data_IF_302230367962
#
_entry.id   IF_302230367962
#
_cell.length_a   1.000
_cell.length_b   1.000
_cell.length_c   1.000
_cell.angle_alpha   90.00
_cell.angle_beta   90.00
_cell.angle_gamma   90.00
#
_symmetry.space_group_name_H-M   'P 1'
#
loop_
_entity.id
_entity.type
_entity.pdbx_description
1 polymer ?
#
# COMPACT_ATOMS: atom_id res chain seq x y z
N UNK A 1 -9.60 13.54 24.01
CA UNK A 1 -9.45 13.08 24.29
C UNK A 1 -9.46 13.00 23.93
N UNK A 2 -9.43 13.12 23.76
CA UNK A 2 -9.48 12.67 23.46
C UNK A 2 -9.53 12.23 22.86
N UNK A 3 -9.95 12.20 22.47
CA UNK A 3 -10.26 11.44 22.36
C UNK A 3 -10.42 11.45 21.68
N UNK A 4 -10.42 11.34 21.35
CA UNK A 4 -10.69 10.39 21.35
C UNK A 4 -10.67 10.22 21.26
N UNK A 5 -10.82 10.00 20.44
CA UNK A 5 -10.37 9.83 20.10
C UNK A 5 -10.27 9.06 19.92
N UNK A 6 -10.17 8.75 20.12
CA UNK A 6 -9.98 8.00 20.07
C UNK A 6 -9.47 8.04 20.09
N UNK A 7 -9.27 7.09 19.98
CA UNK A 7 -9.43 6.99 19.62
C UNK A 7 -8.90 6.91 19.97
N UNK A 8 -8.86 6.71 19.60
CA UNK A 8 -7.73 5.79 19.79
C UNK A 8 -7.37 5.14 20.03
N UNK A 9 -7.50 5.34 19.80
CA UNK A 9 -6.71 5.61 20.19
C UNK A 9 -6.30 4.93 19.86
N UNK A 10 -5.70 4.79 19.75
CA UNK A 10 -5.27 4.47 20.00
C UNK A 10 -5.01 4.10 19.27
N UNK A 11 -5.38 4.34 19.32
CA UNK A 11 -4.53 4.37 19.06
C UNK A 11 -3.93 4.85 18.78
N UNK A 12 -3.55 4.81 19.50
CA UNK A 12 -2.62 5.42 19.20
C UNK A 12 -1.35 5.59 18.78
N UNK A 13 -1.10 6.02 18.31
CA UNK A 13 -0.06 6.00 17.75
C UNK A 13 1.16 6.10 18.75
N UNK A 14 2.30 5.78 19.01
CA UNK A 14 3.41 5.45 19.28
C UNK A 14 4.33 7.16 18.91
N UNK A 15 4.54 8.39 19.35
CA UNK A 15 5.54 9.16 19.05
C UNK A 15 6.65 8.32 17.85
N UNK A 16 7.12 8.99 17.25
CA UNK A 16 8.05 8.66 16.07
C UNK A 16 7.41 7.39 15.36
N UNK A 17 6.54 6.75 15.47
CA UNK A 17 6.20 5.78 14.50
C UNK A 17 4.66 6.35 14.60
N UNK A 18 4.69 7.32 15.29
CA UNK A 18 3.12 8.01 14.90
C UNK A 18 3.11 8.66 13.41
N UNK A 19 4.24 8.43 12.63
CA UNK A 19 4.41 8.74 11.43
C UNK A 19 3.59 7.99 10.33
N UNK A 20 2.51 7.79 10.13
CA UNK A 20 2.23 6.79 9.29
C UNK A 20 2.63 6.64 7.75
N UNK A 21 2.63 5.38 7.53
CA UNK A 21 3.09 5.55 6.41
C UNK A 21 1.78 5.51 5.15
N UNK A 22 1.38 6.56 4.22
CA UNK A 22 -0.13 6.73 3.78
C UNK A 22 0.43 5.81 2.37
N UNK A 23 -0.36 5.37 1.71
CA UNK A 23 -0.42 4.54 0.71
C UNK A 23 -1.21 4.51 -0.51
N UNK A 24 -1.45 4.63 -1.75
CA UNK A 24 -2.92 3.91 -2.35
C UNK A 24 -2.10 2.81 -2.68
N UNK A 25 -3.10 1.69 -3.48
CA UNK A 25 -2.88 0.55 -4.41
C UNK A 25 -3.82 0.29 -5.30
N UNK A 26 -3.59 0.22 -6.29
CA UNK A 26 -4.14 -0.02 -7.51
C UNK A 26 -3.91 -0.93 -8.02
N UNK A 27 -5.13 -1.72 -8.62
CA UNK A 27 -4.67 -3.25 -9.08
C UNK A 27 -4.92 -3.05 -10.77
N UNK A 28 -3.81 -3.17 -11.31
CA UNK A 28 -3.50 -3.22 -12.63
C UNK A 28 -3.82 -4.91 -13.51
N UNK A 29 -4.41 -5.53 -12.71
CA UNK A 29 -4.67 -6.54 -13.22
C UNK A 29 -6.06 -6.91 -13.50
N UNK A 30 -6.48 -8.38 -13.89
CA UNK A 30 -7.89 -8.75 -14.13
C UNK A 30 -8.31 -9.62 -12.86
N UNK A 31 -7.70 -9.61 -12.05
CA UNK A 31 -7.46 -10.03 -11.13
C UNK A 31 -8.66 -9.39 -9.73
N UNK A 32 -10.20 -9.83 -10.01
CA UNK A 32 -10.39 -9.34 -9.01
C UNK A 32 -10.18 -9.46 -7.38
N UNK A 33 -10.52 -8.37 -7.10
CA UNK A 33 -10.41 -8.36 -5.32
C UNK A 33 -8.77 -8.37 -5.43
N UNK A 34 -8.22 -8.18 -5.81
CA UNK A 34 -6.79 -8.17 -5.44
C UNK A 34 -6.40 -6.94 -4.91
N UNK A 35 -6.50 -5.96 -5.25
CA UNK A 35 -5.94 -4.26 -4.60
C UNK A 35 -6.68 -4.42 -3.02
N UNK A 36 -8.18 -5.23 -2.71
CA UNK A 36 -8.87 -5.55 -1.69
C UNK A 36 -7.74 -6.37 -0.61
N UNK A 37 -7.46 -7.69 -0.85
CA UNK A 37 -6.50 -8.57 -0.81
C UNK A 37 -5.54 -7.89 0.42
N UNK A 38 -4.75 -7.31 -1.13
CA UNK A 38 -3.41 -6.63 -0.14
C UNK A 38 -3.31 -5.47 -0.16
N UNK A 39 -4.32 -5.00 0.34
CA UNK A 39 -4.84 -3.78 1.34
C UNK A 39 -5.17 -4.36 2.45
N UNK A 40 -5.08 -5.35 2.47
CA UNK A 40 -5.76 -6.17 4.04
C UNK A 40 -4.34 -6.53 4.43
N UNK A 41 -3.61 -7.12 3.61
CA UNK A 41 -1.97 -7.48 4.31
C UNK A 41 -1.30 -6.22 4.49
N UNK A 42 -1.03 -4.80 3.80
CA UNK A 42 -0.85 -4.19 4.37
C UNK A 42 -1.27 -3.26 5.66
N UNK A 43 -2.17 -3.25 5.85
CA UNK A 43 -3.21 -2.65 7.09
C UNK A 43 -2.47 -3.09 8.08
N UNK A 44 -2.49 -5.06 8.07
CA UNK A 44 -1.93 -5.56 9.41
C UNK A 44 -0.35 -5.44 9.28
N UNK A 45 0.47 -4.92 8.45
CA UNK A 45 1.71 -4.50 9.22
C UNK A 45 1.62 -2.84 9.39
N UNK A 46 1.01 -2.17 9.38
CA UNK A 46 0.67 -0.72 9.63
C UNK A 46 0.60 0.21 8.97
N UNK A 47 0.70 -0.38 7.41
CA UNK A 47 0.36 0.49 6.28
C UNK A 47 -0.65 1.20 6.30
N UNK A 48 -0.95 2.73 6.22
CA UNK A 48 -2.58 3.69 6.34
C UNK A 48 -2.61 3.39 4.67
N UNK A 49 -3.93 2.35 4.52
CA UNK A 49 -4.35 2.22 3.01
C UNK A 49 -5.09 3.61 2.85
N UNK A 50 -4.80 4.45 2.22
CA UNK A 50 -6.42 5.69 1.92
C UNK A 50 -7.30 5.74 1.01
N UNK A 51 -6.79 4.69 0.08
CA UNK A 51 -7.54 4.80 -1.26
C UNK A 51 -6.57 3.15 -2.07
N UNK A 52 -8.01 2.24 -2.83
CA UNK A 52 -7.62 1.17 -3.45
C UNK A 52 -8.93 1.00 -4.17
N UNK A 53 -8.49 0.74 -5.31
CA UNK A 53 -8.70 0.82 -6.36
C UNK A 53 -8.23 0.10 -8.02
N UNK A 54 -9.07 0.15 -9.05
CA UNK A 54 -8.53 -0.74 -10.21
C UNK A 54 -7.50 0.10 -11.20
N UNK A 55 -7.04 -0.16 -11.83
CA UNK A 55 -6.61 1.15 -12.36
C UNK A 55 -6.64 0.31 -14.02
N UNK A 56 -6.36 1.46 -15.22
CA UNK A 56 -6.52 0.47 -16.27
C UNK A 56 -5.28 0.66 -16.96
N UNK A 57 -3.91 0.84 -16.22
CA UNK A 57 -2.88 0.02 -17.11
C UNK A 57 -2.76 -1.05 -16.74
N UNK A 58 -2.25 -1.83 -17.48
CA UNK A 58 -1.79 -3.01 -17.31
C UNK A 58 -0.22 -3.82 -17.23
N UNK A 59 -0.40 -4.43 -15.45
CA UNK A 59 1.57 -4.53 -15.51
C UNK A 59 1.75 -5.80 -15.10
N UNK A 60 2.68 -6.37 -15.82
CA UNK A 60 2.96 -7.54 -15.30
C UNK A 60 4.10 -7.87 -14.17
N UNK A 61 4.54 -6.32 -13.71
CA UNK A 61 5.30 -6.44 -12.65
C UNK A 61 5.05 -5.59 -11.73
N UNK A 62 4.68 -5.50 -10.39
CA UNK A 62 4.48 -4.65 -9.60
C UNK A 62 5.56 -3.84 -9.17
N UNK A 63 4.75 -2.17 -9.06
CA UNK A 63 5.75 -1.39 -8.85
C UNK A 63 5.22 -0.53 -7.86
N UNK A 64 6.29 0.22 -6.48
CA UNK A 64 6.01 0.65 -5.24
C UNK A 64 6.54 2.20 -6.19
N UNK A 65 5.65 2.77 -6.73
CA UNK A 65 6.26 4.23 -6.98
C UNK A 65 6.30 5.37 -5.26
N UNK A 66 7.46 5.72 -5.22
CA UNK A 66 7.94 6.48 -3.76
C UNK A 66 7.40 8.24 -4.28
N UNK A 67 6.27 8.09 -3.15
CA UNK A 67 5.67 9.57 -4.19
C UNK A 67 6.69 11.14 -3.32
N UNK A 68 7.14 10.12 -1.63
CA UNK A 68 7.78 11.74 -0.80
C UNK A 68 7.91 10.84 -0.11
N UNK A 69 9.53 11.11 0.27
CA UNK A 69 10.31 10.94 1.60
C UNK A 69 11.17 9.84 0.84
N UNK A 70 11.96 9.33 1.93
CA UNK A 70 12.55 8.39 1.41
C UNK A 70 12.10 6.85 1.23
N UNK A 71 12.72 5.96 1.08
CA UNK A 71 12.27 4.22 0.99
C UNK A 71 12.34 3.47 1.71
N UNK A 72 12.60 4.32 3.11
CA UNK A 72 12.84 3.12 4.69
C UNK A 72 11.46 2.17 4.88
N UNK A 73 10.80 2.74 4.16
CA UNK A 73 9.06 2.25 4.44
C UNK A 73 9.19 0.58 3.55
N UNK A 74 9.68 0.29 2.17
CA UNK A 74 9.72 -0.25 1.04
C UNK A 74 9.77 -1.52 1.44
N UNK A 75 10.67 -1.68 2.63
CA UNK A 75 10.43 -3.71 3.05
C UNK A 75 9.38 -3.82 3.30
N UNK A 76 8.61 -3.18 4.24
CA UNK A 76 7.38 -3.70 4.81
C UNK A 76 6.13 -3.49 3.81
N UNK A 77 5.90 -2.88 2.90
CA UNK A 77 5.54 -2.90 1.68
C UNK A 77 5.47 -4.40 0.58
N UNK A 78 6.60 -4.42 0.35
CA UNK A 78 6.85 -6.21 0.09
C UNK A 78 6.84 -6.94 0.89
N UNK A 79 7.03 -6.73 1.63
CA UNK A 79 7.12 -8.51 2.37
C UNK A 79 5.37 -8.67 2.48
N UNK A 80 4.83 -7.46 2.65
CA UNK A 80 2.80 -7.60 3.39
C UNK A 80 2.48 -8.11 1.46
N UNK A 81 3.18 -7.54 0.45
CA UNK A 81 2.48 -7.98 -0.68
C UNK A 81 3.29 -8.98 -1.91
N UNK A 82 4.29 -9.85 -1.37
CA UNK A 82 5.58 -10.52 -2.11
C UNK A 82 6.25 -9.81 -3.32
N UNK A 83 6.06 -8.68 -3.22
CA UNK A 83 7.38 -8.27 -4.19
C UNK A 83 7.27 -7.02 -4.66
N UNK A 84 7.71 -6.24 -5.33
CA UNK A 84 7.88 -5.27 -5.97
C UNK A 84 9.11 -4.75 -6.57
N UNK A 85 8.80 -3.56 -7.58
CA UNK A 85 10.06 -2.91 -8.60
C UNK A 85 10.11 -1.30 -7.76
N UNK A 86 10.78 -0.82 -7.19
CA UNK A 86 10.81 0.39 -6.72
C UNK A 86 11.35 1.33 -7.49
N UNK A 87 10.50 2.31 -7.57
CA UNK A 87 11.01 3.40 -8.42
C UNK A 87 10.82 4.84 -7.38
N UNK A 88 11.44 5.89 -7.97
CA UNK A 88 11.57 7.21 -6.99
C UNK A 88 10.60 8.09 -8.15
N UNK A 89 9.45 8.09 -7.89
CA UNK A 89 8.67 9.08 -8.61
C UNK A 89 7.70 10.12 -7.73
N UNK A 90 8.67 10.96 -7.44
CA UNK A 90 8.04 12.59 -6.49
C UNK A 90 6.89 12.64 -6.96
N UNK A 91 5.82 12.84 -6.35
CA UNK A 91 4.44 13.85 -6.44
C UNK A 91 3.73 14.47 -5.51
N UNK A 92 4.30 15.76 -4.93
CA UNK A 92 3.35 16.06 -3.97
C UNK A 92 2.00 15.91 -3.54
N UNK A 93 1.49 16.74 -5.15
CA UNK A 93 0.00 16.80 -4.89
C UNK A 93 -0.85 15.71 -4.50
N UNK A 94 -0.18 14.34 -4.49
CA UNK A 94 -0.85 13.25 -4.37
C UNK A 94 -0.63 12.88 -2.70
N UNK A 95 -0.21 13.37 -1.96
CA UNK A 95 -0.39 13.61 -0.50
C UNK A 95 -0.17 12.00 0.27
N UNK A 96 0.99 11.68 -1.11
CA UNK A 96 0.88 9.51 -0.14
C UNK A 96 2.71 10.01 -0.30
N UNK A 97 2.89 8.75 1.02
CA UNK A 97 4.29 8.18 0.71
C UNK A 97 4.78 7.38 -0.82
N UNK A 98 3.32 6.87 -1.01
CA UNK A 98 3.30 5.91 -2.20
C UNK A 98 2.40 5.59 -3.00
N UNK A 99 2.32 4.73 -3.72
CA UNK A 99 1.70 4.41 -4.64
C UNK A 99 2.05 3.09 -5.00
N UNK A 100 1.30 1.92 -4.63
CA UNK A 100 1.81 0.78 -5.17
C UNK A 100 0.91 0.30 -5.93
N UNK A 101 0.99 -0.43 -7.66
CA UNK A 101 0.55 -0.89 -8.72
C UNK A 101 1.06 -2.12 -9.03
N UNK A 102 -0.17 -2.90 -8.50
CA UNK A 102 0.20 -4.65 -8.15
C UNK A 102 -0.05 -4.62 -9.92
N UNK A 103 0.94 -5.81 -9.78
CA UNK A 103 1.24 -6.40 -11.42
C UNK A 103 0.68 -8.00 -10.80
N UNK A 104 1.14 -8.91 -12.30
CA UNK A 104 0.48 -10.06 -12.57
C UNK A 104 1.41 -10.89 -11.29
N UNK A 105 2.42 -10.30 -10.88
CA UNK A 105 3.21 -11.32 -10.50
C UNK A 105 3.04 -11.52 -8.86
N UNK A 106 2.12 -10.32 -8.80
CA UNK A 106 1.91 -10.89 -6.72
C UNK A 106 0.43 -11.30 -7.05
N UNK A 107 -0.14 -11.64 -8.30
CA UNK A 107 -1.64 -12.30 -8.21
C UNK A 107 -1.23 -13.66 -7.90
N UNK A 108 -2.75 -14.32 -7.87
CA UNK A 108 -2.67 -15.61 -7.47
C UNK A 108 -2.41 -16.08 -8.71
N UNK A 109 -1.82 -17.43 -9.00
CA UNK A 109 -1.58 -17.95 -9.87
C UNK A 109 -2.60 -18.47 -10.74
N UNK A 110 -3.68 -19.02 -10.30
CA UNK A 110 -4.76 -19.35 -10.78
C UNK A 110 -6.15 -18.65 -10.41
N UNK A 111 -5.87 -17.36 -10.35
CA UNK A 111 -6.63 -16.29 -10.12
C UNK A 111 -7.53 -16.63 -8.60
N UNK A 112 -7.08 -17.69 -8.58
CA UNK A 112 -7.73 -18.66 -6.79
C UNK A 112 -7.48 -18.22 -5.53
N UNK A 113 -7.80 -17.65 -4.76
CA UNK A 113 -6.75 -17.98 -3.50
C UNK A 113 -7.48 -18.94 -2.31
N UNK A 114 -6.59 -20.07 -2.37
CA UNK A 114 -7.13 -20.62 -1.56
C UNK A 114 -7.08 -20.36 0.04
#
# INVERSE_FOLDING_TARGET
>A
LVTSWEGDANQFPIPGEGEKVVVEVLNTTLVDGLARTMTHRLRRVGIDVVYYGSSQERLDSTVILIRRGDSSFVGRIRDAIGGGTVIMDPDERLLLDASVLLGLDVAPESGIEP
#
